data_IF_103664177435
#
_entry.id   IF_103664177435
#
_cell.length_a   1.000
_cell.length_b   1.000
_cell.length_c   1.000
_cell.angle_alpha   90.00
_cell.angle_beta   90.00
_cell.angle_gamma   90.00
#
_symmetry.space_group_name_H-M   'P 1'
#
loop_
_entity.id
_entity.type
_entity.pdbx_description
1 polymer ?
#
# COMPACT_ATOMS: atom_id res chain seq x y z
N UNK A 1 -8.71 24.27 -33.14
CA UNK A 1 -8.61 24.76 -31.82
C UNK A 1 -8.32 23.48 -30.90
N UNK A 2 -7.17 23.56 -30.00
CA UNK A 2 -7.19 22.17 -29.03
C UNK A 2 -7.67 22.79 -28.07
N UNK A 3 -8.70 22.08 -27.25
CA UNK A 3 -8.91 21.89 -25.81
C UNK A 3 -8.28 21.27 -24.92
N UNK A 4 -7.43 21.98 -24.13
CA UNK A 4 -6.99 21.19 -22.55
C UNK A 4 -8.20 21.07 -21.82
N UNK A 5 -8.66 19.99 -21.89
CA UNK A 5 -9.33 19.02 -20.45
C UNK A 5 -8.76 19.21 -19.55
N UNK A 6 -8.95 20.24 -18.47
CA UNK A 6 -8.41 19.81 -16.88
C UNK A 6 -9.05 18.71 -16.27
N UNK A 7 -8.33 17.52 -15.96
CA UNK A 7 -8.98 16.66 -15.23
C UNK A 7 -8.36 17.17 -13.72
N UNK A 8 -9.63 16.78 -12.68
CA UNK A 8 -9.14 16.73 -11.12
C UNK A 8 -7.52 15.77 -11.32
N UNK A 9 -6.95 16.49 -10.48
CA UNK A 9 -6.13 16.12 -9.84
C UNK A 9 -6.19 14.90 -8.55
N UNK A 10 -6.85 13.95 -8.45
CA UNK A 10 -7.34 13.48 -7.15
C UNK A 10 -5.89 12.83 -6.36
N UNK A 11 -5.79 14.07 -4.97
CA UNK A 11 -5.16 14.22 -4.42
C UNK A 11 -5.09 12.54 -3.53
N UNK A 12 -3.42 11.55 -3.48
CA UNK A 12 -3.74 10.53 -2.92
C UNK A 12 -4.41 10.76 -1.08
N UNK A 13 -5.09 10.26 -0.84
CA UNK A 13 -5.31 10.42 0.62
C UNK A 13 -4.00 9.96 1.51
N UNK A 14 -4.03 10.20 2.94
CA UNK A 14 -3.24 9.76 3.84
C UNK A 14 -3.32 9.52 4.95
N UNK A 15 -4.15 8.08 5.17
CA UNK A 15 -4.54 7.86 6.31
C UNK A 15 -4.00 6.99 7.36
N UNK A 16 -4.21 7.63 9.08
CA UNK A 16 -3.23 6.25 9.64
C UNK A 16 -4.23 5.28 10.12
N UNK A 17 -3.59 4.02 9.40
CA UNK A 17 -3.84 2.99 9.82
C UNK A 17 -4.23 2.51 11.10
N UNK A 18 -3.08 2.97 12.06
CA UNK A 18 -3.03 2.47 13.74
C UNK A 18 -4.18 2.96 14.02
N UNK A 19 -4.91 4.58 13.80
CA UNK A 19 -5.47 5.11 14.23
C UNK A 19 -7.43 5.06 14.02
N UNK A 20 -8.00 3.89 12.70
CA UNK A 20 -8.70 3.65 12.65
C UNK A 20 -8.91 1.82 12.37
N UNK A 21 -10.33 1.52 12.70
CA UNK A 21 -11.16 0.35 12.15
C UNK A 21 -10.11 -0.16 11.36
N UNK A 22 -9.99 -2.00 11.10
CA UNK A 22 -10.09 -2.15 10.08
C UNK A 22 -10.86 -2.02 8.76
N UNK A 23 -11.95 -2.30 9.04
CA UNK A 23 -12.89 -1.96 8.48
C UNK A 23 -12.99 -0.51 7.55
N UNK A 24 -12.62 0.74 8.50
CA UNK A 24 -12.50 1.99 7.86
C UNK A 24 -11.82 1.78 7.14
N UNK A 25 -10.62 1.29 7.50
CA UNK A 25 -8.99 1.41 6.45
C UNK A 25 -9.50 0.51 5.02
N UNK A 26 -10.16 -0.83 5.19
CA UNK A 26 -10.31 -0.83 4.02
C UNK A 26 -11.46 -0.49 3.32
N UNK A 27 -12.45 0.10 3.42
CA UNK A 27 -13.44 0.94 2.93
C UNK A 27 -12.93 2.35 2.36
N UNK A 28 -11.91 2.98 3.10
CA UNK A 28 -11.12 4.12 2.19
C UNK A 28 -10.68 3.54 1.13
N UNK A 29 -9.79 2.62 1.22
CA UNK A 29 -9.25 2.09 0.45
C UNK A 29 -10.04 1.43 -1.00
N UNK A 30 -10.78 0.61 -0.79
CA UNK A 30 -12.14 0.48 -1.37
C UNK A 30 -13.01 1.81 -2.18
N UNK A 31 -13.35 2.68 -1.38
CA UNK A 31 -13.91 4.53 -1.91
C UNK A 31 -12.78 5.05 -3.15
N UNK A 32 -11.77 4.86 -2.39
CA UNK A 32 -10.54 6.38 -3.68
C UNK A 32 -9.82 5.10 -4.39
N UNK A 33 -9.83 4.11 -4.23
CA UNK A 33 -9.02 3.05 -5.11
C UNK A 33 -7.39 2.78 -5.21
N UNK A 34 -7.40 4.22 -4.51
CA UNK A 34 -5.11 3.88 -4.02
C UNK A 34 -5.31 5.17 -2.82
N UNK A 35 -4.46 4.80 -1.58
CA UNK A 35 -4.63 5.65 -0.68
C UNK A 35 -2.98 5.08 -0.01
N UNK A 36 -3.05 6.20 0.74
CA UNK A 36 -1.23 6.04 1.06
C UNK A 36 -1.88 5.72 3.07
N UNK A 37 -1.49 4.45 3.42
CA UNK A 37 -1.56 4.29 4.19
C UNK A 37 -0.64 4.45 5.20
N UNK A 38 -0.88 4.94 6.42
CA UNK A 38 0.74 5.20 7.60
C UNK A 38 0.45 4.56 8.88
N UNK A 39 1.76 4.13 9.79
CA UNK A 39 1.68 3.79 11.15
C UNK A 39 3.10 3.24 11.71
N UNK A 40 2.70 3.45 13.17
CA UNK A 40 3.75 3.35 13.47
C UNK A 40 5.07 2.65 13.23
N UNK A 41 6.13 2.34 13.07
CA UNK A 41 6.76 1.18 13.10
C UNK A 41 6.97 0.76 13.94
N UNK A 42 6.84 -0.90 14.78
CA UNK A 42 7.38 -1.91 15.70
C UNK A 42 8.74 -1.41 16.09
N UNK A 43 9.48 -1.65 14.99
CA UNK A 43 10.67 -1.94 15.33
C UNK A 43 11.37 -0.41 15.37
N UNK A 44 11.24 0.27 14.53
CA UNK A 44 12.22 1.81 15.35
C UNK A 44 11.32 3.02 15.85
N UNK A 45 11.28 3.23 16.80
CA UNK A 45 11.17 4.44 18.07
C UNK A 45 10.37 5.64 16.97
N UNK A 46 9.66 6.15 17.08
CA UNK A 46 9.44 7.64 16.49
C UNK A 46 9.57 7.16 14.51
N UNK A 47 9.25 6.24 14.29
CA UNK A 47 9.21 6.26 12.44
C UNK A 47 7.79 5.84 12.32
N UNK A 48 7.41 6.31 11.09
CA UNK A 48 5.82 6.18 10.61
C UNK A 48 6.27 5.63 9.35
N UNK A 49 5.78 4.26 9.36
CA UNK A 49 5.80 3.75 7.91
C UNK A 49 5.14 4.13 7.23
N UNK A 50 4.92 4.15 5.73
CA UNK A 50 4.08 3.98 4.87
C UNK A 50 3.76 3.67 3.44
N UNK A 51 3.11 3.26 3.33
CA UNK A 51 3.11 2.29 1.80
C UNK A 51 1.73 3.10 1.13
N UNK A 52 1.89 2.73 -0.23
CA UNK A 52 0.70 3.22 -1.08
C UNK A 52 -0.59 1.49 -1.65
N UNK A 53 -1.74 1.40 -0.95
CA UNK A 53 -2.49 0.31 -0.68
C UNK A 53 -3.23 0.99 -1.74
N UNK A 54 -3.77 -0.39 -2.47
CA UNK A 54 -4.89 -0.10 -3.25
C UNK A 54 -6.42 -1.14 -3.45
N UNK A 55 -7.04 -0.65 -4.03
CA UNK A 55 -8.58 -1.69 -3.70
C UNK A 55 -8.55 -2.90 -4.48
N UNK A 56 -7.42 -3.00 -6.01
CA UNK A 56 -7.45 -4.00 -6.96
C UNK A 56 -6.93 -4.01 -8.05
N UNK A 57 -6.20 -4.46 -8.99
CA UNK A 57 -5.17 -4.71 -9.94
C UNK A 57 -5.18 -3.55 -11.03
N UNK A 58 -6.40 -2.88 -11.10
CA UNK A 58 -6.33 -2.03 -11.90
C UNK A 58 -6.21 -0.49 -11.50
N UNK A 59 -4.97 -0.29 -10.16
CA UNK A 59 -4.75 0.78 -10.10
C UNK A 59 -3.06 0.49 -9.85
N UNK A 60 -2.71 -1.02 -10.18
CA UNK A 60 -0.98 -1.21 -10.34
C UNK A 60 -0.45 -0.68 -11.60
N UNK A 61 0.46 -0.40 -11.62
CA UNK A 61 1.14 -0.06 -13.05
C UNK A 61 1.19 -1.12 -13.72
N UNK A 62 1.53 -0.98 -15.30
CA UNK A 62 1.98 -2.12 -16.20
C UNK A 62 3.59 -3.02 -15.60
N UNK A 63 3.37 -4.07 -15.70
CA UNK A 63 4.55 -5.12 -14.85
C UNK A 63 4.31 -5.10 -13.04
N UNK A 64 3.67 -4.59 -12.84
CA UNK A 64 3.68 -4.67 -11.30
C UNK A 64 2.17 -5.88 -10.94
N UNK A 65 2.28 -6.43 -9.79
CA UNK A 65 1.32 -7.44 -9.61
C UNK A 65 1.20 -6.98 -8.38
N UNK A 66 -0.82 -7.55 -8.09
CA UNK A 66 -1.35 -7.58 -6.67
C UNK A 66 -0.85 -8.12 -5.69
N UNK A 67 -0.23 -7.65 -4.57
CA UNK A 67 0.37 -8.60 -3.47
C UNK A 67 -0.76 -7.99 -2.31
N UNK A 68 -1.16 -9.13 -1.48
CA UNK A 68 -1.61 -9.19 -0.13
C UNK A 68 -0.95 -8.87 0.86
N UNK A 69 -1.23 -7.79 1.54
CA UNK A 69 -0.25 -7.51 3.13
C UNK A 69 -0.98 -6.77 3.90
N UNK A 70 -0.78 -6.88 5.19
CA UNK A 70 -1.44 -6.73 6.14
C UNK A 70 -0.82 -5.33 6.83
N UNK A 71 -1.45 -4.13 7.61
CA UNK A 71 -0.85 -3.08 8.37
C UNK A 71 -1.61 -3.42 9.96
N UNK A 72 -1.12 -2.08 10.55
CA UNK A 72 -2.02 -2.49 12.07
C UNK A 72 -3.31 -1.78 12.06
N UNK A 73 -4.30 -2.08 12.04
CA UNK A 73 -5.21 -1.11 12.74
C UNK A 73 -5.78 -0.84 14.57
N UNK A 74 -6.64 -0.42 14.77
CA UNK A 74 -6.72 -0.01 16.05
C UNK A 74 -7.79 -0.85 16.47
N UNK A 75 -8.60 -2.10 15.61
CA UNK A 75 -9.07 -3.20 16.09
C UNK A 75 -8.40 -4.60 15.91
N UNK A 76 -7.58 -4.46 15.40
CA UNK A 76 -6.69 -5.56 14.82
C UNK A 76 -4.92 -5.53 14.76
N UNK A 77 -4.36 -6.22 14.96
CA UNK A 77 -2.80 -6.23 14.35
C UNK A 77 -2.23 -6.48 13.01
N UNK A 78 -3.44 -7.27 12.06
CA UNK A 78 -3.48 -8.26 11.09
C UNK A 78 -4.04 -7.63 9.96
N UNK A 79 -5.00 -6.23 9.47
CA UNK A 79 -5.50 -5.63 9.16
C UNK A 79 -5.09 -6.00 7.37
N UNK A 80 -5.74 -7.06 6.58
CA UNK A 80 -5.72 -7.48 5.50
C UNK A 80 -5.88 -6.35 4.22
N UNK A 81 -4.96 -5.68 3.64
CA UNK A 81 -4.54 -4.86 2.22
C UNK A 81 -4.35 -5.47 0.96
N UNK A 82 -4.42 -4.46 0.06
CA UNK A 82 -3.35 -4.67 -1.08
C UNK A 82 -2.24 -3.68 -1.46
N UNK A 83 -1.29 -4.60 -1.89
CA UNK A 83 -0.16 -3.00 -2.78
C UNK A 83 0.37 -3.68 -3.85
N UNK A 84 0.79 -2.80 -4.60
CA UNK A 84 1.02 -3.39 -6.25
C UNK A 84 2.78 -3.37 -5.89
N UNK A 85 3.26 -4.03 -6.20
CA UNK A 85 4.72 -4.91 -6.42
C UNK A 85 5.49 -4.75 -7.62
N UNK A 86 6.21 -4.71 -8.03
CA UNK A 86 7.13 -4.78 -9.17
C UNK A 86 7.24 -6.46 -9.15
N UNK A 87 7.04 -7.24 -10.14
CA UNK A 87 7.77 -8.95 -9.62
C UNK A 87 9.11 -8.88 -10.40
N UNK A 88 10.15 -8.64 -9.47
CA UNK A 88 11.25 -9.10 -9.03
C UNK A 88 11.24 -10.27 -8.98
N UNK A 89 11.71 -11.45 -9.73
CA UNK A 89 11.85 -12.56 -9.94
C UNK A 89 12.99 -13.28 -8.86
N UNK A 90 12.59 -14.04 -8.05
CA UNK A 90 13.99 -14.42 -6.63
C UNK A 90 15.20 -14.74 -7.28
N UNK A 91 15.57 -14.28 -7.92
CA UNK A 91 16.96 -14.45 -8.00
C UNK A 91 17.87 -13.95 -6.83
N UNK A 92 17.75 -13.10 -5.89
CA UNK A 92 18.19 -12.25 -5.03
C UNK A 92 18.39 -12.71 -3.72
N UNK A 93 17.28 -14.03 -3.85
CA UNK A 93 17.15 -14.55 -1.73
C UNK A 93 18.69 -14.57 -1.42
N UNK A 94 19.29 -13.80 -0.86
CA UNK A 94 20.68 -14.05 -0.40
C UNK A 94 21.39 -15.30 0.50
N UNK A 95 20.28 -16.14 0.37
CA UNK A 95 20.36 -17.51 1.02
C UNK A 95 21.14 -17.90 0.01
N UNK A 96 21.18 -17.81 -0.97
CA UNK A 96 22.29 -18.57 -2.15
C UNK A 96 23.51 -18.48 -2.49
N UNK A 97 24.10 -17.08 -1.96
CA UNK A 97 25.07 -16.49 -2.05
C UNK A 97 25.94 -17.09 -1.42
N UNK A 98 26.12 -17.30 -0.05
CA UNK A 98 26.98 -18.09 1.27
C UNK A 98 27.07 -19.28 1.25
N UNK A 99 27.36 -20.08 0.40
CA UNK A 99 27.53 -21.64 0.12
C UNK A 99 28.79 -21.92 -0.23
N UNK A 100 29.88 -21.81 -0.41
CA UNK A 100 30.93 -22.22 -0.31
C UNK A 100 31.81 -21.75 0.69
#
# INVERSE_FOLDING_TARGET
MLAASVVPADAISRVRSDLNSCAAVQAVVQREGAVILQHASKRVPNYLLYDRYVANRSFCALGEVLERETVPAADTASCRVYVCKRYEPRFNDERFIFRH
#
